data_IF_872413073565
#
_entry.id   IF_872413073565
#
_cell.length_a   1.000
_cell.length_b   1.000
_cell.length_c   1.000
_cell.angle_alpha   90.00
_cell.angle_beta   90.00
_cell.angle_gamma   90.00
#
_symmetry.space_group_name_H-M   'P 1'
#
loop_
_entity.id
_entity.type
_entity.pdbx_description
1 polymer ?
#
# COMPACT_ATOMS: atom_id res chain seq x y z
N UNK A 1 9.22 5.15 8.46
CA UNK A 1 9.85 4.05 7.59
C UNK A 1 11.11 3.82 7.68
N UNK A 2 11.03 2.07 7.94
CA UNK A 2 12.32 1.51 8.40
C UNK A 2 12.44 0.88 6.95
N UNK A 3 14.08 0.77 6.38
CA UNK A 3 14.23 -0.28 5.59
C UNK A 3 15.29 -1.24 5.96
N UNK A 4 15.19 -2.44 5.40
CA UNK A 4 15.92 -3.24 6.46
C UNK A 4 16.07 -4.20 4.91
N UNK A 5 17.46 -4.75 5.24
CA UNK A 5 18.30 -5.67 4.04
C UNK A 5 19.08 -6.61 4.55
N UNK A 6 19.94 -7.64 4.32
CA UNK A 6 20.56 -8.52 4.45
C UNK A 6 21.79 -7.72 5.79
N UNK A 7 21.95 -6.53 5.82
CA UNK A 7 22.91 -6.04 6.55
C UNK A 7 22.37 -5.59 7.61
N UNK A 8 20.88 -5.36 7.79
CA UNK A 8 20.16 -4.95 9.04
C UNK A 8 19.46 -3.46 8.55
N UNK A 9 19.53 -2.50 9.23
CA UNK A 9 18.36 -1.46 9.04
C UNK A 9 19.20 -0.24 7.80
N UNK A 10 18.85 -0.31 6.71
CA UNK A 10 19.00 0.42 5.83
C UNK A 10 19.31 1.49 6.13
N UNK A 11 18.28 2.15 6.49
CA UNK A 11 17.39 3.78 6.88
C UNK A 11 16.33 3.72 7.31
N UNK A 12 15.91 5.29 8.12
CA UNK A 12 14.83 5.03 8.88
C UNK A 12 14.37 6.92 8.64
N UNK A 13 13.51 6.78 8.05
CA UNK A 13 12.88 8.01 7.45
C UNK A 13 11.47 8.38 8.12
N UNK A 14 11.14 9.29 8.43
CA UNK A 14 9.59 10.20 8.76
C UNK A 14 8.92 10.00 7.43
N UNK A 15 7.48 9.21 8.10
CA UNK A 15 6.80 8.90 7.21
C UNK A 15 5.25 9.35 7.65
N UNK A 16 5.04 10.49 7.32
CA UNK A 16 3.69 11.23 7.39
C UNK A 16 2.61 10.20 7.06
N UNK A 17 2.03 9.46 5.99
CA UNK A 17 1.35 8.55 5.82
C UNK A 17 1.07 7.44 7.45
N UNK A 18 0.09 7.45 7.61
CA UNK A 18 -0.31 6.55 9.42
C UNK A 18 -1.04 5.26 8.94
N UNK A 19 -0.83 4.59 9.39
CA UNK A 19 -1.97 3.20 9.38
C UNK A 19 -2.00 2.28 8.19
N UNK A 20 -0.66 2.46 7.25
CA UNK A 20 -0.28 1.98 6.30
C UNK A 20 -0.55 -0.27 6.58
N UNK A 21 -1.36 -0.67 6.29
CA UNK A 21 -1.30 -1.80 6.44
C UNK A 21 -0.65 -2.82 4.94
N UNK A 22 -0.37 -2.06 4.01
CA UNK A 22 0.72 -2.62 2.86
C UNK A 22 1.41 -1.56 2.35
N UNK A 23 2.23 -1.90 1.44
CA UNK A 23 3.69 -0.66 0.85
C UNK A 23 3.57 -1.69 -0.61
N UNK A 24 3.57 -0.78 -1.43
CA UNK A 24 4.36 -1.01 -2.56
C UNK A 24 5.62 -0.18 -2.89
N UNK A 25 6.54 -0.42 -3.43
CA UNK A 25 7.74 0.56 -3.74
C UNK A 25 8.39 0.39 -5.08
N UNK A 26 8.36 0.99 -5.83
CA UNK A 26 9.31 1.45 -7.11
C UNK A 26 10.44 2.71 -7.25
N UNK A 27 11.39 2.36 -7.00
CA UNK A 27 12.39 3.64 -7.23
C UNK A 27 12.14 4.56 -6.30
N UNK A 28 11.60 5.62 -6.21
CA UNK A 28 10.92 6.47 -5.22
C UNK A 28 9.94 6.81 -4.54
N UNK A 29 8.86 6.15 -5.44
CA UNK A 29 7.83 6.10 -5.64
C UNK A 29 7.45 5.28 -4.54
N UNK A 30 6.36 5.04 -3.70
CA UNK A 30 5.59 4.65 -2.57
C UNK A 30 4.32 4.58 -2.50
N UNK A 31 3.47 3.44 -2.62
CA UNK A 31 2.22 3.41 -2.50
C UNK A 31 1.69 2.70 -1.34
N UNK A 32 1.05 3.47 -0.22
CA UNK A 32 0.85 2.49 0.94
C UNK A 32 -1.48 2.45 0.98
N UNK A 33 -1.54 1.05 1.54
CA UNK A 33 -2.87 0.51 1.60
C UNK A 33 -3.66 1.11 3.06
N UNK A 34 -4.23 2.07 3.45
CA UNK A 34 -4.76 2.47 4.42
C UNK A 34 -6.43 2.24 4.20
N UNK A 35 -6.68 1.17 5.44
CA UNK A 35 -8.21 0.82 5.89
C UNK A 35 -8.41 1.77 6.84
N UNK A 36 -9.95 2.09 6.75
CA UNK A 36 -10.60 3.00 7.57
C UNK A 36 -12.03 2.86 7.94
N UNK A 37 -12.84 3.21 8.94
CA UNK A 37 -13.86 2.85 9.19
C UNK A 37 -14.61 3.96 8.13
N UNK A 38 -15.91 3.67 7.58
CA UNK A 38 -16.49 4.10 7.03
C UNK A 38 -17.94 3.95 6.83
N UNK A 39 -19.28 4.34 7.57
CA UNK A 39 -20.57 3.81 7.74
C UNK A 39 -20.20 2.64 8.38
N UNK A 40 -21.09 1.45 7.99
CA UNK A 40 -21.08 0.35 9.05
C UNK A 40 -20.00 -0.76 8.69
N UNK A 41 -18.86 -0.28 7.62
CA UNK A 41 -17.87 -1.42 6.78
C UNK A 41 -16.62 -0.29 6.86
N UNK A 42 -15.68 -1.58 6.03
CA UNK A 42 -14.52 -0.82 5.92
C UNK A 42 -14.10 -0.36 4.94
N UNK A 43 -13.79 0.60 4.33
CA UNK A 43 -13.22 1.42 3.14
C UNK A 43 -11.62 1.76 3.23
N UNK A 44 -11.14 1.30 2.05
CA UNK A 44 -9.57 0.73 1.82
C UNK A 44 -9.30 2.19 0.83
N UNK A 45 -8.38 2.48 1.06
CA UNK A 45 -7.81 3.54 0.38
C UNK A 45 -6.51 3.54 0.06
N UNK A 46 -5.52 4.06 -1.19
CA UNK A 46 -4.18 3.72 -1.83
C UNK A 46 -4.06 5.57 -1.28
N UNK A 47 -2.67 5.82 -0.69
CA UNK A 47 -2.07 6.41 -0.18
C UNK A 47 -0.66 6.69 -1.06
N UNK A 48 -0.50 7.55 -2.07
CA UNK A 48 0.55 7.39 -3.19
C UNK A 48 1.37 8.13 -2.63
N UNK A 49 2.51 8.31 -2.18
CA UNK A 49 3.81 9.19 -2.06
C UNK A 49 5.08 9.61 -2.65
N UNK A 50 5.80 9.89 -2.81
CA UNK A 50 7.26 9.93 -3.16
C UNK A 50 8.44 10.07 -1.89
N UNK A 51 9.79 9.66 -2.13
CA UNK A 51 10.66 9.55 -1.42
C UNK A 51 11.78 10.61 -1.99
N UNK A 52 11.95 12.10 -1.20
CA UNK A 52 12.91 12.48 -2.32
C UNK A 52 14.14 13.07 -0.87
N UNK A 53 15.13 12.31 -0.99
CA UNK A 53 16.39 12.57 -0.12
C UNK A 53 15.60 11.67 1.32
N UNK A 54 16.01 12.39 2.11
CA UNK A 54 15.24 11.59 3.66
C UNK A 54 14.03 12.23 4.42
N UNK A 55 13.25 12.86 2.80
CA UNK A 55 11.72 13.05 3.03
C UNK A 55 10.59 12.23 2.48
N UNK A 56 9.50 12.02 2.18
CA UNK A 56 8.27 11.41 2.72
C UNK A 56 7.10 12.40 2.05
N UNK A 57 6.89 12.83 1.19
CA UNK A 57 5.66 13.34 0.62
C UNK A 57 4.56 12.72 0.41
N UNK A 58 3.13 12.76 0.99
CA UNK A 58 2.23 12.03 0.14
C UNK A 58 1.64 12.89 -1.03
N UNK A 59 1.32 12.29 -2.05
CA UNK A 59 1.52 12.61 -3.42
C UNK A 59 -0.05 12.69 -4.15
N UNK A 60 -0.77 11.85 -3.47
CA UNK A 60 -2.28 11.50 -3.87
C UNK A 60 -2.95 10.81 -3.22
N UNK A 61 -4.18 10.55 -3.34
CA UNK A 61 -5.14 9.67 -2.53
C UNK A 61 -6.35 9.25 -3.31
N UNK A 62 -6.32 7.95 -3.36
CA UNK A 62 -7.63 7.48 -3.99
C UNK A 62 -8.47 6.11 -3.10
N UNK A 63 -9.53 6.27 -3.94
CA UNK A 63 -10.29 4.91 -3.30
C UNK A 63 -9.91 3.72 -4.00
N UNK A 64 -9.27 2.53 -3.48
CA UNK A 64 -9.01 1.22 -4.15
C UNK A 64 -10.07 0.43 -4.22
N UNK A 65 -10.56 0.25 -5.81
CA UNK A 65 -11.77 -0.38 -6.45
C UNK A 65 -11.41 -1.58 -6.65
N UNK A 66 -12.40 -2.88 -6.58
CA UNK A 66 -11.81 -3.94 -7.10
C UNK A 66 -12.42 -3.85 -9.01
N UNK A 67 -12.16 -4.87 -9.57
CA UNK A 67 -12.37 -4.51 -10.76
C UNK A 67 -14.06 -4.56 -10.61
N UNK A 68 -15.28 -3.57 -11.57
CA UNK A 68 -16.90 -3.39 -11.14
C UNK A 68 -16.74 -2.16 -10.14
N UNK A 69 -15.77 -1.67 -9.96
CA UNK A 69 -15.95 -0.33 -9.26
C UNK A 69 -16.62 -0.96 -7.71
N UNK A 70 -15.91 -2.57 -7.12
CA UNK A 70 -16.41 -3.06 -5.86
C UNK A 70 -15.74 -2.01 -4.82
N UNK A 71 -15.80 -1.99 -3.62
CA UNK A 71 -15.51 -1.65 -2.78
C UNK A 71 -14.65 -3.09 -2.17
N UNK A 72 -13.49 -2.88 -1.77
CA UNK A 72 -12.61 -4.41 -0.97
C UNK A 72 -13.60 -4.41 0.71
N UNK A 73 -14.11 -5.33 1.41
CA UNK A 73 -14.38 -5.44 2.62
C UNK A 73 -13.51 -5.70 3.24
N UNK A 74 -12.53 -6.25 3.16
CA UNK A 74 -11.07 -7.02 3.81
C UNK A 74 -10.34 -7.44 2.93
N UNK A 75 -9.00 -7.55 3.87
CA UNK A 75 -7.73 -8.06 3.06
C UNK A 75 -7.17 -8.91 3.92
N UNK A 76 -6.77 -9.62 3.50
CA UNK A 76 -5.68 -10.56 4.42
C UNK A 76 -3.88 -9.89 3.82
N UNK A 77 -3.61 -9.85 5.01
CA UNK A 77 -2.32 -8.61 4.67
C UNK A 77 -1.19 -8.81 3.31
N UNK A 78 -1.23 -8.34 2.79
CA UNK A 78 -0.41 -8.07 1.64
C UNK A 78 0.98 -8.22 1.77
N UNK A 79 1.80 -8.61 0.76
CA UNK A 79 3.14 -9.31 0.81
C UNK A 79 3.37 -7.65 0.16
N UNK A 80 4.85 -7.35 0.16
CA UNK A 80 5.45 -6.58 -0.41
C UNK A 80 6.10 -7.46 -1.51
N UNK A 81 5.52 -6.79 -2.75
CA UNK A 81 6.78 -6.98 -3.80
C UNK A 81 7.76 -5.90 -4.14
N UNK A 82 8.84 -6.16 -4.61
CA UNK A 82 9.79 -5.50 -4.49
C UNK A 82 10.19 -4.97 -6.08
N UNK A 83 9.58 -5.44 -6.61
CA UNK A 83 9.55 -4.86 -8.28
C UNK A 83 8.23 -4.04 -8.35
N UNK A 84 7.99 -3.08 -7.10
CA UNK A 84 6.77 -2.33 -7.44
C UNK A 84 5.18 -2.93 -7.64
N UNK A 85 5.28 -4.35 -7.59
CA UNK A 85 4.04 -5.00 -7.18
C UNK A 85 3.38 -5.10 -6.06
N UNK A 86 2.37 -4.78 -5.72
CA UNK A 86 1.55 -4.90 -4.49
C UNK A 86 0.56 -6.19 -4.77
N UNK A 87 0.71 -7.21 -4.21
CA UNK A 87 -0.36 -8.41 -4.33
C UNK A 87 -0.98 -9.00 -3.41
N UNK A 88 -2.59 -8.89 -3.54
CA UNK A 88 -3.73 -8.52 -2.50
C UNK A 88 -4.81 -9.56 -3.04
N UNK A 89 -5.50 -10.43 -1.83
CA UNK A 89 -6.41 -10.72 -1.77
C UNK A 89 -7.22 -10.93 -0.89
N UNK A 90 -8.77 -10.77 -1.48
CA UNK A 90 -10.27 -10.32 -0.63
C UNK A 90 -10.16 -11.58 0.52
N UNK A 91 -10.38 -10.90 1.84
CA UNK A 91 -10.91 -11.73 2.99
C UNK A 91 -12.12 -11.96 2.24
N UNK A 92 -12.03 -13.99 2.99
CA UNK A 92 -13.02 -14.96 2.33
C UNK A 92 -12.86 -15.62 1.23
N UNK A 93 -11.97 -14.74 0.10
CA UNK A 93 -11.59 -15.71 -1.11
C UNK A 93 -9.92 -15.77 -1.20
N UNK A 94 -9.32 -16.50 -0.71
CA UNK A 94 -7.79 -16.70 -0.88
C UNK A 94 -7.51 -17.25 -1.79
N UNK A 95 -8.46 -17.75 -3.08
CA UNK A 95 -7.92 -18.06 -4.57
C UNK A 95 -7.73 -17.26 -5.25
N UNK A 96 -8.07 -15.77 -5.06
CA UNK A 96 -8.13 -14.81 -5.64
C UNK A 96 -7.41 -13.66 -5.71
N UNK A 97 -6.52 -13.68 -5.89
CA UNK A 97 -5.26 -12.46 -6.38
C UNK A 97 -5.35 -11.40 -7.13
N UNK A 98 -5.35 -9.87 -6.60
CA UNK A 98 -5.72 -8.72 -7.31
C UNK A 98 -4.20 -8.55 -7.40
N UNK A 99 -3.46 -7.81 -8.63
CA UNK A 99 -2.59 -6.82 -9.00
C UNK A 99 -2.32 -5.61 -8.76
N UNK A 100 -1.69 -4.67 -7.64
CA UNK A 100 -1.52 -3.57 -8.22
C UNK A 100 -0.26 -3.05 -8.11
N UNK A 101 -0.57 -2.53 -9.86
CA UNK A 101 1.21 -1.65 -10.12
C UNK A 101 0.86 -0.56 -9.98
N UNK A 102 2.05 0.29 -9.84
CA UNK A 102 2.33 1.62 -9.38
C UNK A 102 2.43 2.11 -11.60
N UNK A 103 1.35 3.07 -11.54
CA UNK A 103 2.03 3.35 -12.44
C UNK A 103 3.25 4.70 -12.52
N UNK A 104 4.34 4.20 -13.37
CA UNK A 104 5.13 5.15 -12.93
C UNK A 104 5.28 6.39 -14.37
#
# INVERSE_FOLDING_TARGET
MIEIDGDGVRSVTPNPVTRGRGLAVSGAELAFLRQHRAGGGFRWEIHRARRQGEAITETDRENLLLPGDRHPTGWAGGKIGRDGTLWLHEDGDPRRWYRYEMNT
#
